data_IF_577148928092
#
_entry.id   IF_577148928092
#
_cell.length_a   1.000
_cell.length_b   1.000
_cell.length_c   1.000
_cell.angle_alpha   90.00
_cell.angle_beta   90.00
_cell.angle_gamma   90.00
#
_symmetry.space_group_name_H-M   'P 1'
#
loop_
_entity.id
_entity.type
_entity.pdbx_description
1 polymer ?
#
# COMPACT_ATOMS: atom_id res chain seq x y z
N UNK A 1 -3.91 -17.35 -36.44
CA UNK A 1 -5.35 -16.48 -36.29
C UNK A 1 -5.35 -15.89 -35.02
N UNK A 2 -4.99 -14.16 -35.13
CA UNK A 2 -4.82 -13.69 -33.78
C UNK A 2 -5.99 -12.93 -33.48
N UNK A 3 -6.76 -13.23 -33.01
CA UNK A 3 -8.20 -12.71 -32.76
C UNK A 3 -8.52 -11.27 -32.28
N UNK A 4 -8.12 -10.28 -33.41
CA UNK A 4 -8.12 -8.75 -32.83
C UNK A 4 -9.11 -8.76 -32.14
N UNK A 5 -9.42 -8.05 -31.09
CA UNK A 5 -10.36 -7.75 -30.04
C UNK A 5 -10.83 -6.25 -30.88
N UNK A 6 -11.52 -6.29 -31.06
CA UNK A 6 -12.38 -4.76 -32.41
C UNK A 6 -12.71 -4.14 -30.52
N UNK A 7 -12.30 -2.86 -30.28
CA UNK A 7 -13.02 -2.18 -29.62
C UNK A 7 -13.67 -1.12 -30.33
N UNK A 8 -15.10 -0.92 -29.81
CA UNK A 8 -15.99 0.02 -30.42
C UNK A 8 -15.57 1.48 -29.64
N UNK A 9 -15.97 2.25 -30.84
CA UNK A 9 -15.31 3.91 -30.31
C UNK A 9 -16.09 4.07 -29.06
N UNK A 10 -17.29 4.00 -28.66
CA UNK A 10 -17.44 4.28 -27.63
C UNK A 10 -17.06 4.18 -26.51
N UNK A 11 -15.79 2.86 -26.58
CA UNK A 11 -15.28 1.78 -25.42
C UNK A 11 -13.93 3.49 -25.33
N UNK A 12 -13.64 3.39 -26.45
CA UNK A 12 -12.36 4.36 -26.98
C UNK A 12 -12.81 5.65 -26.05
N UNK A 13 -14.20 6.18 -26.14
CA UNK A 13 -14.27 7.39 -25.51
C UNK A 13 -13.96 7.42 -23.85
N UNK A 14 -14.78 6.27 -23.73
CA UNK A 14 -15.05 6.66 -22.05
C UNK A 14 -13.73 5.95 -21.21
N UNK A 15 -12.91 5.41 -22.36
CA UNK A 15 -11.30 5.11 -22.06
C UNK A 15 -10.11 6.35 -21.94
N UNK A 16 -10.61 7.09 -23.35
CA UNK A 16 -9.55 8.16 -22.79
C UNK A 16 -10.11 9.46 -22.13
N UNK A 17 -11.11 9.85 -21.66
CA UNK A 17 -11.69 10.56 -20.71
C UNK A 17 -11.58 10.01 -19.18
N UNK A 18 -11.63 8.19 -19.34
CA UNK A 18 -10.93 7.74 -17.44
C UNK A 18 -9.61 8.49 -17.79
N UNK A 19 -8.59 7.74 -18.67
CA UNK A 19 -7.04 8.47 -18.70
C UNK A 19 -6.93 9.52 -18.53
N UNK A 20 -7.96 10.47 -18.82
CA UNK A 20 -7.80 11.73 -18.86
C UNK A 20 -8.00 12.58 -17.38
N UNK A 21 -9.01 11.63 -16.77
CA UNK A 21 -9.60 12.05 -15.52
C UNK A 21 -8.66 11.61 -14.47
N UNK A 22 -7.95 10.11 -14.56
CA UNK A 22 -6.58 10.15 -13.61
C UNK A 22 -5.43 10.76 -14.01
N UNK A 23 -5.35 11.12 -15.30
CA UNK A 23 -3.80 12.36 -15.34
C UNK A 23 -4.64 13.67 -14.71
N UNK A 24 -5.42 14.17 -14.57
CA UNK A 24 -5.59 15.65 -14.57
C UNK A 24 -5.60 15.19 -12.37
N UNK A 25 -6.01 13.80 -11.91
CA UNK A 25 -5.94 13.58 -10.76
C UNK A 25 -4.80 13.95 -9.95
N UNK A 26 -3.53 13.34 -11.36
CA UNK A 26 -1.92 13.56 -10.27
C UNK A 26 -1.57 14.96 -10.75
N UNK A 27 -1.97 15.32 -11.33
CA UNK A 27 -1.46 16.76 -11.55
C UNK A 27 -2.09 17.63 -9.96
N UNK A 28 -3.38 17.43 -9.31
CA UNK A 28 -3.84 18.33 -8.47
C UNK A 28 -3.25 17.86 -7.07
N UNK A 29 -2.62 16.35 -7.00
CA UNK A 29 -2.10 15.93 -5.33
C UNK A 29 -0.50 16.74 -5.34
N UNK A 30 -0.18 16.83 -6.67
CA UNK A 30 1.25 17.85 -6.30
C UNK A 30 1.01 19.11 -6.35
N UNK A 31 0.03 19.74 -5.90
CA UNK A 31 -0.33 21.36 -5.34
C UNK A 31 0.23 21.29 -4.48
N UNK A 32 -0.57 20.41 -3.34
CA UNK A 32 0.14 20.37 -1.63
C UNK A 32 1.51 20.19 -1.69
N UNK A 33 1.75 20.67 -0.52
CA UNK A 33 3.10 21.04 -0.38
C UNK A 33 3.23 19.61 1.26
N UNK A 34 3.28 18.35 -0.20
CA UNK A 34 3.89 17.12 0.58
C UNK A 34 5.52 16.99 0.29
N UNK A 35 5.78 17.77 1.41
CA UNK A 35 7.25 17.81 1.75
C UNK A 35 7.76 15.91 1.88
N UNK A 36 8.35 15.21 1.34
CA UNK A 36 8.86 14.33 1.22
C UNK A 36 9.55 14.30 2.54
N UNK A 37 10.10 14.63 3.46
CA UNK A 37 10.12 14.60 4.71
C UNK A 37 9.09 14.36 6.10
N UNK A 38 7.55 14.63 5.18
CA UNK A 38 6.46 13.94 6.30
C UNK A 38 6.63 13.36 6.90
N UNK A 39 6.40 12.92 7.67
CA UNK A 39 6.33 11.35 8.60
C UNK A 39 5.81 10.09 8.12
N UNK A 40 4.48 10.72 7.33
CA UNK A 40 3.82 9.79 6.54
C UNK A 40 4.37 9.74 5.55
N UNK A 41 5.16 9.76 4.84
CA UNK A 41 5.98 9.39 3.30
C UNK A 41 7.23 9.10 3.66
N UNK A 42 7.92 8.93 4.42
CA UNK A 42 8.83 8.28 5.53
C UNK A 42 8.68 6.95 5.55
N UNK A 43 7.05 6.52 6.82
CA UNK A 43 6.64 5.51 7.25
C UNK A 43 6.24 4.99 5.49
N UNK A 44 6.08 5.38 4.42
CA UNK A 44 5.42 4.85 3.18
C UNK A 44 6.82 4.08 2.85
N UNK A 45 7.70 4.76 2.42
CA UNK A 45 9.15 4.67 1.94
C UNK A 45 9.54 3.26 2.79
N UNK A 46 9.63 3.33 4.03
CA UNK A 46 10.27 2.17 4.90
C UNK A 46 9.74 0.73 4.90
N UNK A 47 8.00 1.17 4.96
CA UNK A 47 7.17 0.05 4.75
C UNK A 47 7.20 -0.64 3.58
N UNK A 48 7.38 -0.03 2.07
CA UNK A 48 7.84 -1.12 0.89
C UNK A 48 9.24 -1.26 1.01
N UNK A 49 10.31 -0.34 1.22
CA UNK A 49 11.51 -1.14 1.64
C UNK A 49 11.80 -2.34 2.26
N UNK A 50 10.90 -2.56 3.67
CA UNK A 50 10.54 -3.85 4.34
C UNK A 50 9.93 -4.67 3.66
N UNK A 51 9.48 -4.58 2.68
CA UNK A 51 8.37 -5.18 2.05
C UNK A 51 8.91 -6.12 0.97
N UNK A 52 10.07 -5.49 0.41
CA UNK A 52 10.96 -5.88 -0.45
C UNK A 52 12.04 -6.80 -0.20
N UNK A 53 12.29 -6.68 1.14
CA UNK A 53 13.04 -7.66 1.51
C UNK A 53 12.32 -8.69 2.43
N UNK A 54 11.07 -8.32 2.84
CA UNK A 54 10.75 -10.05 3.33
C UNK A 54 9.95 -10.49 2.23
N UNK A 55 9.90 -10.10 0.93
CA UNK A 55 9.68 -11.31 -0.37
C UNK A 55 10.99 -11.95 -0.75
N UNK A 56 12.32 -11.10 -0.62
CA UNK A 56 13.87 -11.93 -0.51
C UNK A 56 13.75 -12.90 0.59
N UNK A 57 13.44 -12.65 1.88
CA UNK A 57 13.59 -13.69 2.75
C UNK A 57 12.52 -14.81 2.91
N UNK A 58 11.25 -14.95 2.00
CA UNK A 58 10.21 -15.51 1.92
C UNK A 58 11.00 -16.17 0.74
N UNK A 59 11.32 -15.91 -0.63
CA UNK A 59 12.19 -16.98 -1.54
C UNK A 59 13.32 -17.72 -0.82
N UNK A 60 14.39 -16.99 -0.31
CA UNK A 60 15.10 -17.63 0.74
C UNK A 60 14.71 -18.68 1.41
N UNK A 61 13.59 -18.40 2.34
CA UNK A 61 13.28 -19.09 3.14
C UNK A 61 12.83 -20.79 2.73
N UNK A 62 11.77 -20.46 1.43
CA UNK A 62 11.02 -21.77 0.51
C UNK A 62 12.48 -22.58 0.03
N UNK A 63 13.51 -22.02 -0.16
CA UNK A 63 14.50 -22.54 -0.99
C UNK A 63 15.38 -22.99 0.25
N UNK A 64 15.66 -22.67 1.20
CA UNK A 64 16.88 -23.43 2.71
C UNK A 64 16.28 -24.46 3.21
N UNK A 65 14.66 -24.61 3.39
CA UNK A 65 13.94 -26.13 4.01
C UNK A 65 14.62 -25.37 5.24
N UNK A 66 14.52 -24.51 5.75
CA UNK A 66 14.48 -23.92 7.19
C UNK A 66 13.63 -23.47 7.85
N UNK A 67 13.00 -24.27 8.34
CA UNK A 67 12.31 -24.53 9.69
C UNK A 67 12.49 -22.47 10.79
N UNK A 68 13.61 -21.92 11.20
CA UNK A 68 13.61 -21.08 11.80
C UNK A 68 13.69 -19.80 10.64
N UNK A 69 14.16 -19.67 9.47
CA UNK A 69 13.94 -19.11 8.34
C UNK A 69 12.58 -18.33 8.42
N UNK A 70 11.55 -19.73 8.34
CA UNK A 70 10.03 -19.58 7.97
C UNK A 70 9.14 -18.93 9.19
N UNK A 71 9.55 -19.22 10.64
CA UNK A 71 9.00 -18.90 11.59
C UNK A 71 9.70 -17.36 11.78
N UNK A 72 11.15 -16.68 11.43
CA UNK A 72 11.68 -15.47 11.66
C UNK A 72 10.78 -14.77 10.62
N UNK A 73 10.16 -15.12 9.13
CA UNK A 73 9.83 -14.64 8.23
C UNK A 73 8.15 -14.09 8.54
N UNK A 74 7.29 -15.30 9.40
CA UNK A 74 6.19 -15.15 9.57
C UNK A 74 6.19 -14.51 11.32
N UNK A 75 7.14 -14.09 11.56
CA UNK A 75 7.36 -12.95 12.76
C UNK A 75 7.43 -11.65 12.28
N UNK A 76 7.52 -11.38 11.62
CA UNK A 76 8.28 -10.05 10.27
C UNK A 76 6.96 -9.64 10.12
N UNK A 77 5.91 -10.95 9.06
CA UNK A 77 5.04 -10.30 8.58
C UNK A 77 3.86 -9.92 9.51
N UNK A 78 4.03 -10.75 11.00
CA UNK A 78 2.78 -10.27 11.54
C UNK A 78 3.47 -9.00 12.08
N UNK A 79 4.55 -8.64 12.34
CA UNK A 79 5.00 -6.79 12.61
C UNK A 79 5.21 -6.15 11.88
N UNK A 80 4.43 -6.50 10.40
CA UNK A 80 4.22 -5.66 9.08
C UNK A 80 2.32 -5.23 9.70
N UNK A 81 2.10 -6.00 9.41
CA UNK A 81 0.36 -5.99 9.86
C UNK A 81 0.28 -5.17 11.25
N UNK A 82 0.81 -5.45 12.44
CA UNK A 82 0.45 -4.32 13.38
C UNK A 82 1.08 -3.12 12.64
N UNK A 83 1.88 -2.60 12.33
CA UNK A 83 2.77 -1.55 11.86
C UNK A 83 1.76 -1.34 10.54
N UNK A 84 0.82 -1.76 9.77
CA UNK A 84 -0.14 -1.00 8.92
C UNK A 84 -1.56 -0.75 9.52
N UNK A 85 -1.70 -1.25 10.37
CA UNK A 85 -3.08 -0.90 11.50
C UNK A 85 -2.56 0.10 12.32
N UNK A 86 -1.67 0.31 12.97
CA UNK A 86 -0.73 1.33 13.69
C UNK A 86 -1.23 2.80 12.60
N UNK A 87 -0.88 2.45 11.15
CA UNK A 87 -0.60 3.93 10.51
C UNK A 87 -1.93 3.44 10.08
N UNK A 88 -2.62 2.78 9.77
CA UNK A 88 -4.53 3.31 9.25
C UNK A 88 -5.05 4.05 10.42
N UNK A 89 -4.80 4.24 12.11
CA UNK A 89 -5.15 4.46 12.90
C UNK A 89 -4.24 6.32 12.83
N UNK A 90 -3.38 6.26 12.73
CA UNK A 90 -2.26 7.39 12.84
C UNK A 90 -2.52 8.24 11.90
N UNK A 91 -2.97 7.94 10.60
CA UNK A 91 -3.10 8.54 9.30
C UNK A 91 -4.69 9.39 9.54
N UNK A 92 -5.47 8.62 9.80
CA UNK A 92 -6.64 9.78 9.98
C UNK A 92 -6.42 10.60 11.04
N UNK A 93 -5.76 10.45 12.31
CA UNK A 93 -5.65 12.13 12.96
C UNK A 93 -4.85 12.97 12.32
N UNK A 94 -3.33 12.32 11.28
CA UNK A 94 -2.87 12.92 10.35
C UNK A 94 -3.49 13.99 9.51
N UNK A 95 -4.61 13.48 8.72
CA UNK A 95 -5.60 13.66 7.63
C UNK A 95 -6.50 15.25 8.49
N UNK A 96 -7.19 14.80 9.59
CA UNK A 96 -7.64 15.70 10.54
C UNK A 96 -7.26 17.06 10.96
N UNK A 97 -6.06 17.38 11.05
CA UNK A 97 -4.88 18.12 11.17
C UNK A 97 -4.70 18.52 9.76
N UNK A 98 -4.16 17.93 9.15
CA UNK A 98 -4.35 18.28 7.08
C UNK A 98 -5.35 19.23 7.18
N UNK A 99 -6.25 18.77 7.34
CA UNK A 99 -7.61 19.47 7.02
C UNK A 99 -7.98 20.80 7.49
N UNK A 100 -7.73 20.57 8.78
CA UNK A 100 -8.01 21.98 9.44
C UNK A 100 -6.71 23.37 9.76
N UNK A 101 -5.85 22.46 8.52
CA UNK A 101 -4.40 23.77 8.53
C UNK A 101 -4.53 24.26 7.11
N UNK A 102 -5.56 23.27 5.91
CA UNK A 102 -4.87 23.58 5.01
C UNK A 102 -5.23 25.19 3.91
N UNK A 103 -6.32 25.72 4.77
CA UNK A 103 -6.92 26.89 4.42
C UNK A 103 -5.56 27.75 5.08
N UNK A 104 -4.69 27.78 6.34
CA UNK A 104 -3.99 28.61 6.34
C UNK A 104 -2.21 28.45 5.66
N UNK A 105 -2.01 27.31 5.70
CA UNK A 105 -0.83 26.92 4.64
C UNK A 105 -1.31 27.55 3.30
N UNK A 106 -1.99 26.97 2.42
CA UNK A 106 -2.51 27.62 0.82
C UNK A 106 -2.73 29.59 1.39
N UNK A 107 -2.58 29.82 2.03
CA UNK A 107 -2.92 31.24 2.37
C UNK A 107 -1.23 31.65 2.76
N UNK A 108 -0.60 31.06 3.31
CA UNK A 108 0.81 31.51 3.20
C UNK A 108 1.49 31.23 2.29
N UNK A 109 1.63 30.30 1.50
CA UNK A 109 2.24 29.77 0.13
C UNK A 109 1.62 31.06 -0.49
N UNK A 110 0.85 31.37 -0.72
CA UNK A 110 -0.01 32.66 -2.03
C UNK A 110 0.46 33.57 -1.30
N UNK A 111 0.81 34.07 -0.40
CA UNK A 111 1.30 35.54 0.09
C UNK A 111 2.50 35.89 -0.52
N UNK A 112 2.75 36.30 -1.24
CA UNK A 112 4.60 36.83 -1.50
C UNK A 112 5.14 37.58 -0.53
N UNK A 113 4.80 38.07 0.58
CA UNK A 113 5.19 38.86 1.56
C UNK A 113 6.09 37.67 2.11
N UNK A 114 5.80 36.86 2.54
CA UNK A 114 6.55 35.52 3.39
C UNK A 114 7.70 34.88 2.24
N UNK A 115 7.31 35.05 1.05
CA UNK A 115 8.19 34.58 0.07
C UNK A 115 9.58 35.51 -0.26
N UNK A 116 9.10 36.92 0.09
CA UNK A 116 10.38 38.05 -0.20
C UNK A 116 11.57 38.17 0.51
N UNK A 117 10.80 37.45 1.95
CA UNK A 117 12.43 37.50 2.68
C UNK A 117 13.18 35.97 2.41
N UNK A 118 12.89 35.28 1.80
CA UNK A 118 12.98 33.67 1.52
C UNK A 118 13.81 33.87 0.06
N UNK A 119 15.06 34.10 -0.24
CA UNK A 119 15.43 34.01 -1.55
C UNK A 119 15.54 32.70 -1.69
N UNK A 120 14.88 31.80 -1.44
CA UNK A 120 15.65 30.26 -2.07
C UNK A 120 14.12 29.64 -2.35
N UNK A 121 13.00 30.45 -2.71
CA UNK A 121 12.18 29.61 -3.70
C UNK A 121 12.53 30.35 -5.41
N UNK A 122 13.23 29.27 -6.09
CA UNK A 122 13.36 29.21 -7.53
C UNK A 122 11.98 29.97 -8.25
N UNK A 123 11.96 30.76 -8.96
CA UNK A 123 11.20 31.51 -9.77
C UNK A 123 10.03 30.32 -10.69
N UNK A 124 10.93 29.35 -11.00
CA UNK A 124 10.47 28.16 -11.22
C UNK A 124 9.04 27.25 -11.00
N UNK A 125 10.04 26.74 -9.28
CA UNK A 125 9.00 26.53 -8.95
C UNK A 125 7.64 27.15 -8.00
N UNK A 126 7.68 28.45 -8.01
CA UNK A 126 6.32 29.81 -8.09
C UNK A 126 5.70 29.66 -9.15
N UNK A 127 6.17 29.43 -10.38
CA UNK A 127 5.51 29.39 -11.34
C UNK A 127 4.89 27.82 -12.25
N UNK A 128 5.12 26.98 -11.28
CA UNK A 128 4.58 25.76 -11.14
C UNK A 128 3.65 25.41 -10.42
N UNK A 129 3.38 26.08 -9.09
CA UNK A 129 2.72 26.36 -8.00
C UNK A 129 1.28 27.17 -8.70
N UNK A 130 1.90 28.15 -9.19
CA UNK A 130 0.72 29.01 -9.35
C UNK A 130 -0.20 28.55 -10.85
N UNK A 131 0.86 27.86 -11.71
CA UNK A 131 -0.02 27.27 -13.07
C UNK A 131 -0.96 25.66 -12.40
N UNK A 132 -1.01 25.42 -11.25
CA UNK A 132 -1.90 23.92 -10.88
C UNK A 132 -2.66 24.64 -9.76
N UNK A 133 -2.44 26.19 -9.46
CA UNK A 133 -3.65 26.82 -8.60
C UNK A 133 -4.29 27.23 -9.50
N UNK A 134 -3.96 28.09 -10.87
CA UNK A 134 -5.11 28.13 -12.19
C UNK A 134 -5.55 27.08 -12.47
N UNK A 135 -5.52 25.45 -12.78
CA UNK A 135 -6.34 24.98 -13.21
C UNK A 135 -7.13 24.32 -12.23
N UNK A 136 -6.39 23.82 -10.55
CA UNK A 136 -7.94 23.91 -9.69
C UNK A 136 -8.96 24.94 -9.70
N UNK A 137 -8.73 26.34 -9.76
CA UNK A 137 -9.43 27.62 -9.66
C UNK A 137 -10.65 27.01 -10.95
N UNK A 138 -9.68 26.48 -12.06
CA UNK A 138 -10.73 26.70 -13.60
C UNK A 138 -11.33 25.35 -13.24
N UNK A 139 -10.79 24.19 -12.67
CA UNK A 139 -11.71 22.63 -12.69
C UNK A 139 -12.79 22.44 -11.92
N UNK A 140 -12.28 23.45 -10.22
CA UNK A 140 -13.25 23.37 -9.07
C UNK A 140 -14.50 24.48 -9.70
N UNK A 141 -14.33 25.57 -10.45
CA UNK A 141 -15.38 26.77 -10.56
C UNK A 141 -14.99 27.43 -9.27
N UNK A 142 -13.87 27.79 -8.71
CA UNK A 142 -14.17 28.58 -7.73
C UNK A 142 -13.06 29.77 -7.45
N UNK A 143 -13.04 30.57 -6.73
CA UNK A 143 -12.25 31.65 -6.50
C UNK A 143 -11.67 32.37 -5.17
N UNK A 144 -9.93 32.30 -5.06
CA UNK A 144 -9.29 32.22 -3.58
C UNK A 144 -9.45 31.27 -2.84
N UNK A 145 -8.78 31.38 -1.99
CA UNK A 145 -8.63 30.84 -0.86
C UNK A 145 -10.18 29.99 -0.09
N UNK A 146 -11.40 31.20 0.59
CA UNK A 146 -12.42 31.32 1.32
C UNK A 146 -13.04 32.21 0.46
N UNK A 147 -12.54 33.09 -0.38
CA UNK A 147 -13.26 33.98 -0.80
C UNK A 147 -12.64 34.97 -1.95
N UNK A 148 -13.17 35.36 -3.31
CA UNK A 148 -12.54 36.09 -4.00
C UNK A 148 -11.84 37.70 -3.37
N UNK A 149 -12.05 37.80 -2.42
CA UNK A 149 -11.60 38.80 -1.61
C UNK A 149 -10.33 38.74 -1.12
N UNK A 150 -9.78 37.61 -1.02
CA UNK A 150 -8.41 37.24 -0.24
C UNK A 150 -7.23 38.08 -0.91
N UNK A 151 -7.41 37.71 -2.72
CA UNK A 151 -6.75 38.43 -3.23
C UNK A 151 -6.45 40.05 -2.90
N UNK A 152 -7.31 40.58 -2.81
CA UNK A 152 -6.94 41.94 -1.71
C UNK A 152 -6.42 42.56 -0.60
N UNK A 153 -6.36 41.39 -0.06
CA UNK A 153 -5.67 41.45 1.36
C UNK A 153 -4.33 41.40 1.55
N UNK A 154 -3.95 40.03 0.66
CA UNK A 154 -2.63 39.58 0.61
C UNK A 154 -1.78 40.23 -1.19
N UNK A 155 -0.74 40.27 -1.17
CA UNK A 155 0.25 40.31 -2.13
C UNK A 155 0.81 39.18 -2.93
N UNK A 156 0.13 39.00 -4.14
CA UNK A 156 -0.42 37.79 -4.18
C UNK A 156 1.04 37.19 -5.06
N UNK A 157 1.28 35.81 -4.81
CA UNK A 157 2.51 35.61 -5.71
C UNK A 157 2.57 35.41 -6.90
N UNK A 158 1.18 34.44 -7.24
CA UNK A 158 1.23 34.24 -8.70
C UNK A 158 1.00 35.21 -9.93
N UNK A 159 0.13 36.25 -9.48
CA UNK A 159 0.07 37.31 -10.14
C UNK A 159 -0.01 38.96 -9.49
N UNK A 160 0.58 39.61 -9.69
CA UNK A 160 0.63 41.22 -9.51
C UNK A 160 -1.16 41.66 -9.52
N UNK A 161 -2.06 42.21 -8.65
CA UNK A 161 -2.74 43.00 -8.84
C UNK A 161 -2.98 44.21 -9.59
N UNK A 162 -3.02 44.51 -10.57
CA UNK A 162 -2.82 45.52 -11.34
C UNK A 162 -4.22 45.72 -11.53
N UNK A 163 -4.94 46.95 -11.16
CA UNK A 163 -6.03 47.69 -10.87
C UNK A 163 -7.05 46.66 -10.06
N UNK A 164 -6.70 45.89 -9.72
CA UNK A 164 -7.98 44.88 -8.69
C UNK A 164 -8.03 43.69 -9.67
N UNK A 165 -7.72 43.41 -10.77
CA UNK A 165 -8.35 42.23 -11.58
C UNK A 165 -7.83 41.24 -10.94
N UNK A 166 -8.42 40.14 -11.07
CA UNK A 166 -8.55 38.68 -10.69
C UNK A 166 -7.35 37.82 -11.97
N UNK A 167 -6.81 37.09 -11.67
CA UNK A 167 -7.02 35.57 -12.15
C UNK A 167 -8.30 35.33 -12.84
N UNK A 168 -7.41 34.84 -14.67
CA UNK A 168 -8.13 34.17 -15.31
C UNK A 168 -9.16 33.00 -14.98
N UNK A 169 -8.30 32.49 -14.19
CA UNK A 169 -8.98 30.96 -13.60
C UNK A 169 -9.83 31.36 -12.72
N UNK A 170 -10.05 32.47 -11.97
CA UNK A 170 -11.30 32.38 -11.09
C UNK A 170 -12.44 33.25 -12.25
N UNK A 171 -12.88 33.39 -13.30
CA UNK A 171 -13.62 33.49 -14.46
C UNK A 171 -14.13 32.43 -15.31
N UNK A 172 -15.51 32.19 -15.60
CA UNK A 172 -16.34 31.20 -16.52
C UNK A 172 -15.37 31.67 -17.55
N UNK A 173 -15.87 32.43 -17.97
CA UNK A 173 -15.16 32.79 -19.75
C UNK A 173 -13.72 33.63 -19.67
N UNK A 174 -12.81 33.20 -20.91
CA UNK A 174 -11.54 34.14 -21.22
C UNK A 174 -12.11 36.22 -20.95
N UNK A 175 -12.53 36.40 -20.48
CA UNK A 175 -12.83 38.17 -20.60
C UNK A 175 -11.22 38.72 -20.00
N UNK A 176 -10.54 39.55 -21.30
CA UNK A 176 -9.54 40.09 -20.58
C UNK A 176 -8.99 40.75 -19.42
N UNK A 177 -10.34 41.10 -18.55
CA UNK A 177 -10.51 41.33 -17.07
C UNK A 177 -11.12 40.40 -16.61
N UNK A 178 -10.75 39.61 -15.80
CA UNK A 178 -11.83 39.07 -14.67
C UNK A 178 -11.55 40.12 -13.25
N UNK A 179 -12.88 40.69 -13.10
CA UNK A 179 -13.01 41.03 -11.71
C UNK A 179 -14.11 40.80 -10.25
N UNK A 180 -13.86 41.01 -9.77
CA UNK A 180 -14.87 40.35 -8.17
C UNK A 180 -15.90 40.22 -8.65
N UNK A 181 -16.58 41.48 -9.74
CA UNK A 181 -18.55 41.35 -10.01
C UNK A 181 -18.47 39.84 -11.04
N UNK A 182 -17.40 39.21 -12.29
CA UNK A 182 -17.75 38.36 -12.93
C UNK A 182 -17.08 36.89 -12.70
N UNK A 183 -16.39 36.99 -11.45
CA UNK A 183 -15.73 35.72 -10.83
C UNK A 183 -16.45 34.68 -9.89
N UNK A 184 -16.13 33.67 -9.95
CA UNK A 184 -16.67 32.75 -8.98
C UNK A 184 -17.17 33.52 -7.55
N UNK A 185 -17.70 32.95 -6.84
CA UNK A 185 -18.06 33.59 -5.82
C UNK A 185 -17.74 32.89 -4.39
N UNK A 186 -17.32 31.66 -4.70
CA UNK A 186 -17.28 30.72 -3.53
C UNK A 186 -15.64 30.48 -3.82
N UNK A 187 -14.87 30.44 -2.71
CA UNK A 187 -13.78 30.13 -2.44
C UNK A 187 -13.36 28.59 -2.97
N UNK A 188 -11.99 28.41 -2.45
CA UNK A 188 -11.90 26.95 -3.13
C UNK A 188 -11.36 25.65 -2.21
N UNK A 189 -11.44 26.16 -1.10
CA UNK A 189 -11.12 25.10 -0.07
C UNK A 189 -11.92 23.95 0.33
N UNK A 190 -12.97 24.94 0.44
CA UNK A 190 -14.36 23.08 0.13
C UNK A 190 -14.52 22.46 -0.90
N UNK A 191 -14.67 22.90 -2.12
CA UNK A 191 -14.52 22.13 -2.95
C UNK A 191 -13.74 21.32 -3.17
N UNK A 192 -12.49 21.75 -2.94
CA UNK A 192 -11.18 21.31 -2.77
C UNK A 192 -10.93 20.32 -1.70
N UNK A 193 -11.53 20.10 -1.04
CA UNK A 193 -11.16 19.24 0.33
C UNK A 193 -12.29 18.39 0.42
N UNK A 194 -13.36 18.49 -0.24
CA UNK A 194 -14.50 17.88 -0.84
C UNK A 194 -13.97 16.69 -1.88
N UNK A 195 -13.85 17.26 -3.08
CA UNK A 195 -12.71 15.96 -3.88
C UNK A 195 -11.30 15.47 -3.19
N UNK A 196 -10.72 16.03 -2.27
CA UNK A 196 -9.37 15.21 -1.40
C UNK A 196 -10.00 14.16 -0.89
N UNK A 197 -11.21 14.73 0.10
CA UNK A 197 -11.64 13.64 0.73
C UNK A 197 -12.34 12.24 -0.30
N UNK A 198 -13.10 12.56 -1.53
CA UNK A 198 -13.46 11.75 -2.17
C UNK A 198 -12.57 10.76 -2.87
N UNK A 199 -11.36 11.15 -3.38
CA UNK A 199 -10.50 10.71 -3.18
C UNK A 199 -9.57 9.67 -2.08
N UNK A 200 -9.09 10.38 -1.11
CA UNK A 200 -8.91 9.55 -0.34
C UNK A 200 -9.27 8.19 0.34
N UNK A 201 -10.86 8.12 0.10
CA UNK A 201 -11.71 7.37 0.42
C UNK A 201 -11.43 6.22 -1.12
N UNK A 202 -11.28 6.60 -2.42
CA UNK A 202 -11.24 5.39 -3.42
C UNK A 202 -9.04 5.42 -3.08
N UNK A 203 -8.40 6.03 -2.96
CA UNK A 203 -6.85 5.82 -2.97
C UNK A 203 -6.21 5.09 -1.86
N UNK A 204 -6.57 5.96 -0.45
CA UNK A 204 -6.15 5.68 0.79
C UNK A 204 -6.83 4.71 1.37
N UNK A 205 -8.02 4.49 1.32
CA UNK A 205 -8.76 3.69 2.19
C UNK A 205 -9.52 2.61 1.89
N UNK A 206 -9.61 2.40 0.29
CA UNK A 206 -9.69 0.76 -0.06
C UNK A 206 -7.94 0.04 -0.45
N UNK A 207 -7.08 0.88 -0.61
CA UNK A 207 -6.08 -0.21 -0.81
C UNK A 207 -5.60 -0.22 0.34
N UNK A 208 -5.09 -0.14 1.31
CA UNK A 208 -5.21 -0.38 2.48
C UNK A 208 -6.05 -1.29 3.07
N UNK A 209 -7.35 -1.45 2.96
CA UNK A 209 -8.21 -2.76 3.33
C UNK A 209 -7.65 -4.04 2.53
N UNK A 210 -7.84 -3.78 1.28
CA UNK A 210 -7.12 -4.75 0.40
C UNK A 210 -6.01 -5.18 0.48
N UNK A 211 -4.61 -4.22 0.64
CA UNK A 211 -3.06 -4.96 1.19
C UNK A 211 -3.37 -5.76 2.81
N UNK A 212 -4.40 -4.99 3.53
CA UNK A 212 -4.48 -5.80 5.10
C UNK A 212 -4.93 -6.86 4.76
N UNK A 213 -5.92 -7.22 4.15
CA UNK A 213 -7.05 -8.29 3.66
C UNK A 213 -6.03 -9.48 3.28
N UNK A 214 -5.15 -9.28 2.11
CA UNK A 214 -4.15 -9.69 1.08
C UNK A 214 -3.25 -10.43 2.50
N UNK A 215 -2.56 -9.35 3.14
CA UNK A 215 -1.53 -9.84 4.30
C UNK A 215 -1.97 -10.47 5.30
N UNK A 216 -3.46 -10.91 6.03
CA UNK A 216 -3.73 -11.52 6.92
C UNK A 216 -4.26 -12.92 6.05
N UNK A 217 -4.64 -12.70 5.06
CA UNK A 217 -4.96 -14.27 3.96
C UNK A 217 -3.25 -14.83 3.92
N UNK A 218 -2.45 -13.83 3.52
CA UNK A 218 -1.13 -14.25 3.21
C UNK A 218 -0.31 -15.29 4.50
N UNK A 219 -0.86 -14.13 6.14
CA UNK A 219 -0.48 -14.53 6.85
C UNK A 219 -1.03 -16.41 7.82
N UNK A 220 -2.57 -16.57 7.07
CA UNK A 220 -3.14 -17.58 7.49
C UNK A 220 -2.35 -18.94 6.72
N UNK A 221 -2.07 -18.73 5.53
CA UNK A 221 -1.72 -19.59 4.33
C UNK A 221 -0.57 -19.97 5.18
N UNK A 222 0.78 -19.03 5.44
CA UNK A 222 1.88 -19.10 5.81
C UNK A 222 1.97 -20.29 6.77
N UNK A 223 1.01 -19.92 8.16
CA UNK A 223 1.06 -20.77 9.62
C UNK A 223 0.39 -21.61 9.18
N UNK A 224 -0.71 -22.46 8.37
CA UNK A 224 -1.08 -23.36 7.55
C UNK A 224 0.45 -24.65 7.19
N UNK A 225 1.24 -23.88 6.14
CA UNK A 225 2.07 -24.51 5.70
C UNK A 225 3.55 -24.80 6.84
N UNK A 226 3.34 -23.72 7.52
CA UNK A 226 4.89 -23.64 9.02
C UNK A 226 4.13 -25.21 9.87
N UNK A 227 2.75 -25.29 10.28
CA UNK A 227 2.29 -26.82 10.77
C UNK A 227 2.87 -28.06 10.14
N UNK A 228 2.07 -27.52 8.70
CA UNK A 228 2.22 -29.07 7.96
C UNK A 228 3.57 -29.78 7.78
N UNK A 229 4.67 -28.73 7.44
CA UNK A 229 5.95 -28.67 7.42
C UNK A 229 6.49 -29.42 8.96
N UNK A 230 6.04 -28.81 10.31
CA UNK A 230 6.75 -29.30 11.55
C UNK A 230 6.28 -30.81 11.74
N UNK A 231 4.73 -31.01 11.23
CA UNK A 231 4.21 -32.64 11.74
C UNK A 231 4.43 -33.85 10.19
N UNK A 232 5.09 -32.88 9.55
CA UNK A 232 5.69 -34.14 8.01
C UNK A 232 7.53 -34.39 8.95
N UNK A 233 7.33 -33.65 9.61
CA UNK A 233 9.08 -33.81 10.32
C UNK A 233 8.76 -34.83 11.87
N UNK A 234 8.05 -34.13 12.17
CA UNK A 234 7.76 -34.87 13.22
C UNK A 234 7.15 -36.43 12.92
N UNK A 235 6.29 -37.10 12.33
CA UNK A 235 6.04 -38.42 11.80
C UNK A 235 7.00 -39.19 11.26
N UNK A 236 8.18 -38.43 10.44
CA UNK A 236 9.13 -39.05 10.17
C UNK A 236 10.32 -39.37 11.15
N UNK A 237 10.52 -38.80 12.12
CA UNK A 237 11.14 -38.96 13.52
C UNK A 237 10.88 -40.10 14.17
N UNK A 238 9.49 -40.34 13.95
CA UNK A 238 8.26 -41.14 14.78
C UNK A 238 8.41 -42.02 14.11
N UNK A 239 8.62 -42.19 12.83
CA UNK A 239 8.47 -43.73 12.05
C UNK A 239 9.86 -44.37 12.07
N UNK A 240 10.95 -43.14 11.78
CA UNK A 240 12.25 -43.24 11.61
C UNK A 240 12.62 -44.77 13.30
N UNK A 241 12.35 -43.66 14.61
CA UNK A 241 12.25 -44.16 15.89
C UNK A 241 11.68 -45.71 16.21
N UNK A 242 10.20 -46.28 15.11
CA UNK A 242 9.51 -47.16 15.65
C UNK A 242 10.42 -48.44 14.46
N UNK A 243 11.33 -47.76 13.66
CA UNK A 243 11.96 -48.88 12.89
C UNK A 243 12.78 -49.76 13.48
N UNK A 244 14.18 -48.27 14.51
CA UNK A 244 14.83 -49.24 15.25
C UNK A 244 14.33 -49.52 16.43
N UNK A 245 13.46 -49.59 16.66
CA UNK A 245 12.92 -50.29 17.80
C UNK A 245 12.76 -52.12 17.67
N UNK A 246 11.24 -51.80 15.92
CA UNK A 246 11.35 -53.39 15.44
C UNK A 246 12.89 -53.87 15.08
N UNK A 247 14.01 -53.11 14.98
CA UNK A 247 15.13 -53.81 14.87
C UNK A 247 15.92 -54.45 15.97
N UNK A 248 15.80 -53.33 16.58
CA UNK A 248 15.90 -53.99 18.53
C UNK A 248 14.95 -55.20 19.08
N UNK A 249 13.97 -54.99 18.40
CA UNK A 249 13.41 -56.19 18.89
C UNK A 249 13.95 -57.43 18.34
N UNK A 250 13.96 -57.86 16.86
CA UNK A 250 14.54 -58.72 16.45
C UNK A 250 15.84 -59.23 16.84
N UNK A 251 16.77 -58.37 16.99
CA UNK A 251 18.23 -59.16 17.61
C UNK A 251 18.04 -59.65 18.84
N UNK A 252 16.63 -59.76 19.49
CA UNK A 252 17.23 -60.34 21.16
C UNK A 252 16.26 -61.58 21.22
N UNK A 253 16.10 -62.08 19.70
CA UNK A 253 15.26 -63.41 19.56
C UNK A 253 16.36 -64.31 19.46
N UNK A 254 16.64 -65.57 20.76
CA UNK A 254 17.85 -65.82 20.46
C UNK A 254 17.51 -67.12 18.96
N UNK A 255 18.51 -67.08 18.34
CA UNK A 255 19.11 -67.91 17.51
C UNK A 255 19.16 -69.41 18.31
N UNK A 256 17.96 -70.25 18.40
CA UNK A 256 18.43 -71.52 18.97
C UNK A 256 18.68 -72.22 17.45
N UNK A 257 19.83 -72.20 17.09
CA UNK A 257 20.68 -72.87 15.54
C UNK A 257 20.40 -74.37 15.92
N UNK A 258 20.19 -75.70 15.11
CA UNK A 258 20.00 -76.92 14.99
C UNK A 258 21.09 -77.47 15.39
N UNK A 259 21.01 -78.65 16.05
CA UNK A 259 21.76 -79.72 15.33
C UNK A 259 22.49 -80.78 16.68
N UNK A 260 22.04 -81.56 16.80
CA UNK A 260 22.39 -82.87 17.65
C UNK A 260 21.80 -84.59 17.16
N UNK A 261 21.80 -85.39 16.27
CA UNK A 261 21.25 -86.64 16.31
C UNK A 261 22.03 -87.25 17.42
N UNK A 262 21.52 -88.80 17.87
CA UNK A 262 21.55 -90.41 17.30
C UNK A 262 20.90 -90.69 18.62
N UNK A 263 20.11 -91.92 17.37
CA UNK A 263 19.75 -93.03 17.47
C UNK A 263 18.89 -93.79 18.75
N UNK A 264 18.49 -95.01 18.36
CA UNK A 264 17.55 -96.13 18.69
C UNK A 264 16.55 -95.88 20.14
N UNK A 265 15.38 -96.65 20.73
CA UNK A 265 15.01 -98.00 19.94
C UNK A 265 13.43 -98.16 20.06
N UNK A 266 12.96 -98.92 18.92
CA UNK A 266 12.11 -99.65 19.24
C UNK A 266 10.73 -99.10 19.94
N UNK A 267 10.09 -100.24 18.73
CA UNK A 267 8.48 -100.75 18.96
C UNK A 267 6.93 -100.29 19.13
N UNK A 268 6.41 -100.66 18.17
CA UNK A 268 5.07 -100.85 18.34
C UNK A 268 4.24 -99.98 17.66
N UNK A 269 3.76 -99.64 16.22
CA UNK A 269 2.47 -100.04 16.06
C UNK A 269 1.45 -100.96 16.54
N UNK A 270 0.45 -100.95 16.21
CA UNK A 270 -0.52 -100.33 15.53
C UNK A 270 -2.22 -99.34 16.20
N UNK A 271 -2.52 -99.15 15.12
CA UNK A 271 -4.47 -98.52 15.12
C UNK A 271 -5.38 -98.06 15.59
N UNK A 272 -6.37 -97.57 15.19
CA UNK A 272 -7.31 -97.72 14.26
C UNK A 272 -8.26 -96.36 13.98
N UNK A 273 -8.36 -95.73 12.93
CA UNK A 273 -9.26 -94.92 12.61
C UNK A 273 -9.38 -93.62 12.93
#
# INVERSE_FOLDING_TARGET
>A
MERGVSFSPSQLISQQSRLEAEQELGDWMNLFPFEPVDPHWIYVYISISIQMLDLILGIYGVSTDRIACLYFFWVLFLIMIAADLTYAVVSTFWWSNVISTLDDKLIYYMDKRNHSTSDKIKSDEMGNFCKRWSEVQSGLFCCGVERPSDYATMEFACQSLINGSLPASCCPSKFKHCTKEYSYKFGCVRPLLEWMNDKRDFYLSLSTYLVLCLRVVGLIILRHEIRQLINEIHTRKIMKNNIHRKNFSIDYLPLTNSGRMSNNSSVSTPLME
#
